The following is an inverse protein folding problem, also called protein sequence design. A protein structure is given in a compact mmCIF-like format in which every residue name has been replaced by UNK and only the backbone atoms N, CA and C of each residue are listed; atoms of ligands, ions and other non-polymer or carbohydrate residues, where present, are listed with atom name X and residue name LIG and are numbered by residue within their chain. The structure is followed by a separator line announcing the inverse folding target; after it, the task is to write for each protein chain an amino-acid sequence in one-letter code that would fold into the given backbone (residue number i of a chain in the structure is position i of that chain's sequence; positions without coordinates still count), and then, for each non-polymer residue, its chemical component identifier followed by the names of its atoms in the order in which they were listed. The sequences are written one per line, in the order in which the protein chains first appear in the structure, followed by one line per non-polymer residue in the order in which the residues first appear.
data_IF_165614011253
#
_entry.id   IF_165614011253
#
_cell.length_a   1.000
_cell.length_b   1.000
_cell.length_c   1.000
_cell.angle_alpha   90.00
_cell.angle_beta   90.00
_cell.angle_gamma   90.00
#
_symmetry.space_group_name_H-M   'P 1'
#
loop_
_entity.id
_entity.type
_entity.pdbx_description
1 polymer ?
#
# COMPACT_ATOMS: atom_id res chain seq x y z
N UNK A 1 29.92 -23.97 25.93
CA UNK A 1 29.04 -24.60 24.98
C UNK A 1 27.43 -24.43 25.41
N UNK A 2 26.71 -23.71 24.97
CA UNK A 2 25.55 -23.01 25.31
C UNK A 2 24.24 -23.76 25.29
N UNK A 3 23.55 -24.02 26.53
CA UNK A 3 22.16 -24.92 25.96
C UNK A 3 21.52 -24.82 25.18
N UNK A 4 21.04 -23.26 24.55
CA UNK A 4 20.45 -22.49 23.26
C UNK A 4 20.78 -23.14 22.40
N UNK A 5 21.71 -23.53 21.34
CA UNK A 5 22.53 -23.83 20.31
C UNK A 5 21.94 -25.69 20.46
N UNK A 6 21.46 -26.17 21.33
CA UNK A 6 21.13 -27.63 21.26
C UNK A 6 19.26 -27.32 20.88
N UNK A 7 19.00 -26.61 21.64
CA UNK A 7 17.41 -26.28 21.53
C UNK A 7 17.23 -25.92 20.11
N UNK A 8 17.82 -25.36 19.06
CA UNK A 8 17.74 -24.87 17.95
C UNK A 8 17.90 -25.61 16.62
N UNK A 9 18.93 -26.80 17.45
CA UNK A 9 19.29 -28.24 16.53
C UNK A 9 18.20 -29.26 16.47
N UNK A 10 17.91 -29.12 17.75
CA UNK A 10 16.79 -30.11 18.10
C UNK A 10 15.01 -29.83 16.74
N UNK A 11 15.07 -28.59 17.09
CA UNK A 11 13.64 -28.18 16.49
C UNK A 11 14.28 -27.93 14.70
N UNK A 12 15.27 -27.98 14.27
CA UNK A 12 15.64 -28.20 12.80
C UNK A 12 15.55 -29.63 12.51
N UNK A 13 15.55 -30.74 13.52
CA UNK A 13 15.99 -31.99 12.77
C UNK A 13 13.93 -32.87 12.95
N UNK A 14 13.43 -32.25 14.08
CA UNK A 14 11.94 -32.63 14.07
C UNK A 14 11.16 -32.03 12.75
N UNK A 15 11.45 -31.38 12.17
CA UNK A 15 10.46 -30.49 10.87
C UNK A 15 11.06 -30.84 9.89
N UNK A 16 11.55 -31.97 9.14
CA UNK A 16 12.31 -31.86 8.06
C UNK A 16 12.31 -33.49 7.56
N UNK A 17 11.19 -34.48 7.74
CA UNK A 17 10.83 -35.46 7.09
C UNK A 17 9.55 -36.13 7.08
N UNK A 18 8.89 -35.56 5.52
CA UNK A 18 7.72 -36.26 5.07
C UNK A 18 7.30 -35.88 3.75
N UNK A 19 8.17 -36.37 3.04
CA UNK A 19 7.57 -36.48 1.64
C UNK A 19 8.10 -38.04 1.20
N UNK A 20 6.79 -38.20 0.74
CA UNK A 20 6.80 -39.59 -0.48
C UNK A 20 5.58 -40.31 0.32
N UNK A 21 4.43 -40.97 -0.23
CA UNK A 21 4.35 -41.97 -1.11
C UNK A 21 3.03 -42.06 -1.68
N UNK A 22 2.63 -42.21 -3.19
CA UNK A 22 1.62 -42.56 -3.97
C UNK A 22 1.66 -44.26 -3.87
N UNK A 23 -0.08 -44.62 -3.83
CA UNK A 23 -0.19 -44.91 -5.22
C UNK A 23 -1.82 -45.11 -5.65
N UNK A 24 -2.39 -45.21 -6.75
CA UNK A 24 -3.69 -45.15 -7.27
C UNK A 24 -4.20 -46.58 -7.01
N UNK A 25 -5.45 -46.93 -7.04
CA UNK A 25 -6.44 -47.59 -7.96
C UNK A 25 -7.49 -46.84 -8.62
N UNK A 26 -8.05 -46.74 -9.78
CA UNK A 26 -9.21 -47.08 -10.13
C UNK A 26 -10.14 -48.14 -10.12
N UNK A 27 -11.41 -47.58 -9.89
CA UNK A 27 -12.75 -47.98 -10.12
C UNK A 27 -13.87 -47.43 -10.52
N UNK A 28 -14.70 -48.30 -11.13
CA UNK A 28 -15.80 -47.62 -11.98
C UNK A 28 -16.90 -47.56 -11.29
N UNK A 29 -18.27 -46.91 -12.08
CA UNK A 29 -19.72 -46.68 -11.78
C UNK A 29 -19.96 -45.37 -10.90
N UNK A 30 -20.86 -44.56 -11.35
CA UNK A 30 -22.11 -44.63 -12.12
C UNK A 30 -23.24 -44.10 -11.49
N UNK A 31 -24.00 -43.14 -11.82
CA UNK A 31 -25.40 -42.97 -11.16
C UNK A 31 -25.60 -41.89 -10.12
N UNK A 32 -25.99 -40.59 -10.34
CA UNK A 32 -27.03 -39.93 -10.37
C UNK A 32 -27.32 -38.29 -10.47
N UNK A 33 -28.07 -37.95 -11.09
CA UNK A 33 -28.69 -37.01 -11.64
C UNK A 33 -30.24 -36.23 -10.82
N UNK A 34 -30.00 -35.90 -9.24
CA UNK A 34 -30.71 -35.35 -8.75
C UNK A 34 -30.10 -33.87 -7.84
N UNK A 35 -30.66 -32.68 -8.96
CA UNK A 35 -31.27 -31.40 -7.76
C UNK A 35 -31.43 -31.26 -6.54
N UNK A 36 -30.87 -30.11 -6.38
CA UNK A 36 -31.14 -29.07 -5.50
C UNK A 36 -30.30 -29.02 -3.71
N UNK A 37 -29.96 -27.72 -4.06
CA UNK A 37 -29.55 -26.63 -3.09
C UNK A 37 -28.45 -26.52 -1.85
N UNK A 38 -28.00 -25.23 -2.05
CA UNK A 38 -26.93 -23.66 -1.29
C UNK A 38 -26.00 -24.89 -1.62
N UNK A 39 -24.85 -24.08 -1.23
CA UNK A 39 -24.45 -22.71 -0.92
C UNK A 39 -23.05 -22.12 -1.19
N UNK A 40 -23.54 -20.42 -1.46
CA UNK A 40 -22.09 -19.82 -2.02
C UNK A 40 -21.02 -20.26 -1.09
N UNK A 41 -19.77 -20.61 -1.56
CA UNK A 41 -18.38 -20.66 -0.90
C UNK A 41 -18.05 -19.08 -0.65
N UNK A 42 -18.84 -18.21 0.32
CA UNK A 42 -18.25 -17.12 0.60
C UNK A 42 -16.78 -17.68 1.26
N UNK A 43 -15.79 -17.27 0.67
CA UNK A 43 -14.32 -17.95 1.35
C UNK A 43 -14.30 -16.68 1.53
N UNK A 44 -13.82 -16.37 2.53
CA UNK A 44 -13.17 -14.91 2.84
C UNK A 44 -11.42 -14.80 2.59
N UNK A 45 -11.79 -13.64 2.49
CA UNK A 45 -10.03 -13.54 2.20
C UNK A 45 -10.20 -11.89 3.23
N UNK A 46 -10.07 -11.74 4.10
CA UNK A 46 -9.90 -11.20 5.26
C UNK A 46 -8.39 -10.24 5.25
N UNK A 47 -8.06 -9.77 3.72
CA UNK A 47 -6.79 -8.79 4.09
C UNK A 47 -7.08 -7.54 5.10
N UNK A 48 -6.89 -8.17 5.83
CA UNK A 48 -6.65 -7.14 6.94
C UNK A 48 -6.04 -5.95 6.74
N UNK A 49 -7.23 -5.08 6.38
CA UNK A 49 -6.40 -3.21 5.71
C UNK A 49 -6.15 -2.85 7.52
N UNK A 50 -5.31 -2.86 7.92
CA UNK A 50 -4.08 -1.56 8.86
C UNK A 50 -5.12 -0.51 8.52
N UNK A 51 -6.53 -0.20 9.44
CA UNK A 51 -6.71 1.13 8.87
C UNK A 51 -6.50 1.84 9.78
N UNK A 52 -5.76 3.18 9.85
CA UNK A 52 -4.91 3.59 10.76
C UNK A 52 -6.38 3.69 11.51
N UNK A 53 -6.45 3.64 12.77
CA UNK A 53 -7.27 4.52 13.74
C UNK A 53 -6.97 5.80 13.40
N UNK A 54 -8.35 6.65 14.06
CA UNK A 54 -8.54 8.26 13.57
C UNK A 54 -7.57 8.86 14.74
N UNK A 55 -7.42 7.97 15.80
CA UNK A 55 -7.10 8.90 17.12
C UNK A 55 -5.22 9.15 17.10
N UNK A 56 -4.82 8.78 16.13
CA UNK A 56 -2.96 9.06 15.40
C UNK A 56 -2.98 10.15 14.78
N UNK A 57 -4.15 10.31 14.20
CA UNK A 57 -4.24 11.93 13.28
C UNK A 57 -4.52 13.37 14.09
N UNK A 58 -4.75 12.99 15.75
CA UNK A 58 -4.63 14.19 16.41
C UNK A 58 -3.81 15.21 17.11
N UNK A 59 -2.83 15.20 16.25
CA UNK A 59 -1.54 16.00 16.45
C UNK A 59 -1.34 17.23 15.49
N UNK A 60 -2.13 17.16 14.31
CA UNK A 60 -2.03 18.38 13.59
C UNK A 60 -3.17 19.61 13.91
N UNK A 61 -2.74 20.23 15.14
CA UNK A 61 -3.26 21.65 15.12
C UNK A 61 -3.55 22.77 14.25
N UNK A 62 -4.74 22.20 12.84
CA UNK A 62 -4.79 22.64 11.57
C UNK A 62 -6.25 23.20 11.54
N UNK A 63 -6.61 24.09 12.82
CA UNK A 63 -8.58 24.96 12.33
C UNK A 63 -7.80 25.98 12.22
N UNK A 64 -8.30 26.04 11.16
CA UNK A 64 -7.68 27.14 10.00
C UNK A 64 -7.56 26.68 8.32
N UNK A 65 -7.76 27.75 7.61
CA UNK A 65 -7.85 27.34 6.37
C UNK A 65 -6.26 27.48 5.93
N UNK A 66 -6.30 26.12 5.10
CA UNK A 66 -5.29 26.12 4.34
C UNK A 66 -4.63 26.99 3.62
N UNK A 67 -3.68 27.85 3.86
CA UNK A 67 -3.18 28.98 3.52
C UNK A 67 -2.10 28.65 2.19
N UNK A 68 -3.19 28.26 1.28
CA UNK A 68 -2.03 27.56 -0.14
C UNK A 68 -1.75 28.69 -0.93
N UNK A 69 -0.12 28.51 -1.38
CA UNK A 69 0.08 29.31 -2.23
C UNK A 69 -0.04 29.66 -3.59
N UNK A 70 -0.02 30.45 -3.97
CA UNK A 70 0.01 30.70 -5.56
C UNK A 70 0.11 29.51 -6.45
N UNK A 71 1.59 29.21 -6.50
CA UNK A 71 2.51 28.54 -6.66
C UNK A 71 2.68 27.32 -6.29
N UNK A 72 2.45 25.58 -6.45
CA UNK A 72 2.32 24.73 -6.19
C UNK A 72 3.34 23.72 -6.60
N UNK A 73 4.40 22.93 -5.93
CA UNK A 73 4.97 21.81 -6.39
C UNK A 73 4.00 20.72 -6.84
N UNK A 74 3.57 20.48 -7.97
CA UNK A 74 2.35 19.34 -8.68
C UNK A 74 3.05 18.03 -8.23
N UNK A 75 2.54 16.80 -7.31
CA UNK A 75 3.12 15.15 -7.19
C UNK A 75 1.68 14.39 -8.38
N UNK A 76 2.62 13.84 -8.97
CA UNK A 76 1.59 13.23 -10.45
C UNK A 76 1.51 11.94 -9.39
N UNK A 77 0.37 11.29 -9.44
CA UNK A 77 -0.12 10.04 -8.78
C UNK A 77 -0.86 9.24 -10.06
N UNK A 78 -0.17 7.95 -10.57
CA UNK A 78 -0.74 7.08 -11.14
C UNK A 78 -1.36 6.15 -10.73
N UNK A 79 -1.87 5.88 -9.60
CA UNK A 79 -2.41 4.80 -8.90
C UNK A 79 -3.73 5.32 -7.92
N UNK A 80 -3.69 6.68 -7.76
CA UNK A 80 -4.53 6.60 -6.92
C UNK A 80 -5.07 8.56 -7.00
N UNK A 81 -6.09 8.53 -6.35
CA UNK A 81 -6.64 9.85 -6.05
C UNK A 81 -6.76 10.09 -4.83
N UNK A 82 -6.28 11.38 -4.76
CA UNK A 82 -6.52 11.86 -2.65
C UNK A 82 -7.36 13.29 -2.83
N UNK A 83 -8.87 12.59 -2.38
CA UNK A 83 -9.85 13.89 -1.99
C UNK A 83 -9.64 14.82 -1.07
N UNK A 84 -9.92 16.11 -0.75
CA UNK A 84 -10.01 17.09 0.34
C UNK A 84 -10.66 16.51 1.78
N UNK A 85 -9.91 16.46 2.88
CA UNK A 85 -10.11 16.28 4.18
C UNK A 85 -9.65 14.66 4.01
N UNK A 86 -9.10 13.89 3.15
CA UNK A 86 -8.63 12.75 3.80
C UNK A 86 -6.96 12.61 3.88
N UNK A 87 -6.71 11.80 5.02
CA UNK A 87 -5.02 11.47 5.18
C UNK A 87 -4.96 9.71 4.61
N UNK A 88 -3.74 9.86 3.87
CA UNK A 88 -3.78 8.65 2.94
C UNK A 88 -2.14 8.88 2.57
N UNK A 89 -2.33 7.69 3.20
CA UNK A 89 0.04 7.27 3.17
C UNK A 89 0.02 7.12 1.76
N UNK A 90 1.15 7.67 1.11
CA UNK A 90 1.62 7.55 -0.01
C UNK A 90 3.13 7.07 -0.37
N UNK A 91 3.95 6.58 -1.17
CA UNK A 91 4.71 6.31 -1.26
C UNK A 91 5.34 6.97 -2.39
N UNK A 92 6.73 7.29 -2.28
CA UNK A 92 6.99 8.23 -3.14
C UNK A 92 8.61 8.09 -3.76
N UNK A 93 8.91 6.90 -4.85
CA UNK A 93 10.46 6.62 -5.51
C UNK A 93 11.00 6.75 -6.35
N UNK A 94 10.23 8.29 -6.96
CA UNK A 94 11.05 8.67 -8.25
C UNK A 94 12.08 9.80 -8.21
N UNK A 95 13.33 10.20 -7.97
CA UNK A 95 13.89 11.04 -8.26
C UNK A 95 13.38 12.63 -7.86
N UNK A 96 12.97 12.75 -9.55
CA UNK A 96 12.21 14.04 -9.09
C UNK A 96 11.05 14.30 -8.12
N UNK A 97 10.15 13.27 -7.95
CA UNK A 97 9.35 13.42 -6.78
C UNK A 97 9.65 13.55 -5.60
N UNK A 98 10.84 12.67 -5.37
CA UNK A 98 11.80 12.91 -3.92
C UNK A 98 12.33 14.37 -4.18
N UNK A 99 13.03 14.73 -4.65
CA UNK A 99 13.60 16.29 -4.59
C UNK A 99 12.26 16.99 -4.76
N UNK A 100 11.08 16.80 -5.32
CA UNK A 100 9.80 17.98 -4.91
C UNK A 100 9.85 17.78 -3.57
N UNK A 101 9.27 16.79 -3.21
CA UNK A 101 9.00 16.57 -1.70
C UNK A 101 10.24 17.24 -0.67
N UNK A 102 11.30 16.91 -1.06
CA UNK A 102 12.38 17.67 -0.11
C UNK A 102 12.70 19.34 -0.20
N UNK A 103 12.47 19.81 -1.58
CA UNK A 103 12.20 21.45 -1.73
C UNK A 103 10.58 21.49 -1.07
N UNK A 104 9.21 20.64 -1.51
CA UNK A 104 8.36 21.34 -0.12
C UNK A 104 8.13 21.14 0.93
N UNK A 105 9.07 20.56 1.88
CA UNK A 105 9.01 20.35 3.34
C UNK A 105 10.20 21.82 3.89
N UNK A 106 10.73 22.08 2.69
CA UNK A 106 11.69 23.41 3.06
C UNK A 106 11.03 24.65 3.29
N UNK A 107 9.77 24.81 2.12
CA UNK A 107 8.84 25.83 2.79
C UNK A 107 7.63 25.56 3.71
N UNK A 108 6.11 26.10 3.06
CA UNK A 108 5.13 25.69 3.49
C UNK A 108 4.33 24.29 3.55
N UNK A 109 4.95 22.87 3.45
CA UNK A 109 4.55 21.56 3.11
C UNK A 109 3.51 21.30 2.30
N UNK A 110 2.98 22.67 1.69
CA UNK A 110 1.86 22.44 0.71
C UNK A 110 2.44 21.96 -0.69
N UNK A 111 1.32 20.92 -0.83
CA UNK A 111 1.81 19.94 -2.17
C UNK A 111 0.10 19.93 -3.21
N UNK A 112 1.06 20.23 -4.93
CA UNK A 112 -0.64 19.85 -5.42
C UNK A 112 -0.20 18.30 -5.74
N UNK A 113 -1.23 17.40 -5.27
CA UNK A 113 -1.69 16.13 -5.93
C UNK A 113 -2.84 15.86 -7.19
N UNK A 114 -2.15 15.61 -7.86
CA UNK A 114 -2.31 15.50 -9.44
C UNK A 114 -2.91 13.91 -10.12
N UNK A 115 -4.13 13.26 -10.48
CA UNK A 115 -4.00 11.93 -10.93
C UNK A 115 -3.07 12.25 -12.20
N UNK A 116 -2.37 11.33 -12.87
CA UNK A 116 -1.83 10.93 -14.25
C UNK A 116 -2.86 10.77 -14.91
N UNK A 117 -3.23 10.74 -16.19
CA UNK A 117 -3.85 10.44 -17.51
C UNK A 117 -3.61 9.10 -17.88
N UNK A 118 -2.70 8.72 -17.95
CA UNK A 118 -1.50 7.80 -18.08
C UNK A 118 -1.22 7.02 -16.99
N UNK A 119 -1.23 5.56 -16.41
CA UNK A 119 -0.55 5.56 -15.42
C UNK A 119 0.74 4.83 -15.97
N UNK A 120 1.04 4.20 -16.94
CA UNK A 120 1.89 4.32 -17.90
C UNK A 120 3.27 4.83 -17.88
N UNK A 121 3.13 5.87 -17.83
CA UNK A 121 3.46 6.92 -18.33
C UNK A 121 4.78 7.08 -16.87
N UNK A 122 6.18 7.16 -16.63
CA UNK A 122 6.84 6.47 -15.76
C UNK A 122 6.90 8.23 -15.29
N UNK A 123 7.65 9.45 -15.97
CA UNK A 123 7.60 10.79 -15.45
C UNK A 123 6.38 11.44 -16.30
N UNK A 124 5.11 11.75 -16.14
CA UNK A 124 4.15 12.58 -16.35
C UNK A 124 4.66 13.88 -16.80
N UNK A 125 4.28 14.53 -17.81
CA UNK A 125 4.72 15.99 -17.82
C UNK A 125 3.31 16.95 -17.70
N UNK A 126 2.93 18.14 -17.58
CA UNK A 126 2.23 18.50 -17.50
C UNK A 126 0.77 18.52 -18.40
N UNK A 127 0.86 17.95 -19.71
CA UNK A 127 -0.35 17.79 -20.64
C UNK A 127 -0.30 16.49 -20.27
N UNK A 128 0.11 15.22 -19.46
CA UNK A 128 0.07 14.46 -18.59
C UNK A 128 -1.19 13.77 -17.79
N UNK A 129 -1.06 15.04 -16.87
CA UNK A 129 -2.51 15.06 -15.75
C UNK A 129 -3.24 15.93 -16.08
N UNK A 130 -4.20 15.56 -15.25
CA UNK A 130 -5.39 15.95 -15.41
C UNK A 130 -5.71 18.18 -14.93
N UNK A 131 -6.06 18.46 -15.21
CA UNK A 131 -6.09 19.89 -14.42
C UNK A 131 -6.79 19.99 -13.44
N UNK A 132 -7.27 19.39 -12.50
CA UNK A 132 -8.29 19.59 -11.26
C UNK A 132 -7.20 18.09 -10.46
N UNK A 133 -7.02 18.45 -9.29
CA UNK A 133 -6.20 18.20 -8.08
C UNK A 133 -6.79 18.65 -7.14
N UNK A 134 -5.51 17.74 -5.42
CA UNK A 134 -6.12 18.60 -4.33
C UNK A 134 -5.02 19.00 -3.21
N UNK A 135 -5.18 19.85 -3.29
CA UNK A 135 -3.69 20.72 -2.09
C UNK A 135 -3.97 19.69 -1.07
N UNK A 136 -2.80 19.83 -1.09
CA UNK A 136 -2.28 18.66 0.66
C UNK A 136 -1.47 19.41 1.32
N UNK A 137 -1.56 18.90 3.26
CA UNK A 137 -0.26 19.13 3.32
C UNK A 137 -0.03 18.02 3.45
N UNK A 138 2.03 17.84 3.71
CA UNK A 138 2.14 16.78 4.44
C UNK A 138 2.85 16.89 5.81
N UNK A 139 1.98 15.84 6.33
CA UNK A 139 1.77 15.85 7.88
C UNK A 139 2.98 14.89 8.50
N UNK A 140 3.91 14.09 7.30
CA UNK A 140 4.80 13.61 8.18
C UNK A 140 5.88 12.87 6.88
N UNK A 141 7.19 13.13 6.82
CA UNK A 141 8.13 12.24 6.10
C UNK A 141 8.41 10.98 6.91
N UNK A 142 8.92 9.61 6.18
CA UNK A 142 10.05 8.48 6.43
C UNK A 142 10.75 8.26 5.77
N UNK A 143 11.95 7.68 5.69
CA UNK A 143 12.38 7.53 4.48
C UNK A 143 12.97 6.17 4.39
N UNK A 144 12.66 4.69 3.99
CA UNK A 144 12.16 3.36 3.68
C UNK A 144 13.75 3.11 3.30
N UNK A 145 14.29 1.87 3.94
CA UNK A 145 15.53 1.42 3.65
C UNK A 145 16.02 1.58 2.17
N UNK A 146 14.83 1.32 1.05
CA UNK A 146 14.70 1.39 -0.13
C UNK A 146 14.95 2.81 -1.08
N UNK A 147 15.39 3.73 -0.14
CA UNK A 147 15.89 5.02 -0.57
C UNK A 147 14.34 5.63 -1.28
N UNK A 148 12.90 5.17 -0.58
CA UNK A 148 11.50 5.93 -0.93
C UNK A 148 11.12 6.53 0.28
N UNK A 149 10.55 7.69 -0.10
CA UNK A 149 9.61 8.02 1.00
C UNK A 149 8.55 8.13 0.92
N UNK A 150 8.17 7.90 2.32
CA UNK A 150 6.62 7.50 3.00
C UNK A 150 6.29 9.08 3.57
N UNK A 151 5.03 9.47 2.83
CA UNK A 151 4.34 10.81 3.56
C UNK A 151 3.09 10.55 4.10
#
# INVERSE_FOLDING_TARGET
MDLKGLKETLTRILNKESETIRPNPTSHQGEDESQLKGESPTGALEQKAIVPTAQEARGAKGEGPLDIPEELPILPLRKAVVYPLTAQPLTVGKPRSIKLIDDAVLGKRIIGLVAAKNPEVDEPGPDDIYPVGTAAMILGLRKAPGGTILL
#
